data_IF_227095716532
#
_entry.id   IF_227095716532
#
_cell.length_a   1.000
_cell.length_b   1.000
_cell.length_c   1.000
_cell.angle_alpha   90.00
_cell.angle_beta   90.00
_cell.angle_gamma   90.00
#
_symmetry.space_group_name_H-M   'P 1'
#
loop_
_entity.id
_entity.type
_entity.pdbx_description
1 polymer ?
#
# COMPACT_ATOMS: atom_id res chain seq x y z
N UNK A 1 -27.19 -6.33 -18.94
CA UNK A 1 -25.91 -5.48 -19.15
C UNK A 1 -25.28 -5.03 -17.66
N UNK A 2 -24.10 -5.62 -18.10
CA UNK A 2 -22.72 -4.67 -16.85
C UNK A 2 -22.58 -3.44 -17.25
N UNK A 3 -22.52 -3.25 -16.21
CA UNK A 3 -22.31 -1.35 -15.92
C UNK A 3 -20.70 -1.31 -15.73
N UNK A 4 -19.76 -0.58 -16.15
CA UNK A 4 -18.70 -0.35 -15.35
C UNK A 4 -18.49 1.12 -14.91
N UNK A 5 -18.37 1.32 -13.83
CA UNK A 5 -17.57 2.74 -13.52
C UNK A 5 -16.28 2.86 -13.61
N UNK A 6 -15.75 3.47 -14.38
CA UNK A 6 -14.59 3.87 -14.25
C UNK A 6 -14.38 5.36 -13.69
N UNK A 7 -14.14 5.93 -12.12
CA UNK A 7 -14.08 6.79 -11.46
C UNK A 7 -12.76 7.67 -11.85
N UNK A 8 -12.53 8.75 -12.65
CA UNK A 8 -11.54 9.20 -12.33
C UNK A 8 -10.54 9.95 -11.28
N UNK A 9 -9.64 9.59 -10.82
CA UNK A 9 -8.93 10.20 -9.61
C UNK A 9 -9.15 11.46 -9.33
N UNK A 10 -9.84 12.19 -8.14
CA UNK A 10 -10.97 13.04 -7.71
C UNK A 10 -9.63 14.55 -7.80
N UNK A 11 -9.64 15.37 -8.17
CA UNK A 11 -8.90 16.75 -7.92
C UNK A 11 -9.71 17.11 -6.57
N UNK A 12 -8.65 17.67 -6.11
CA UNK A 12 -8.79 18.38 -4.89
C UNK A 12 -10.07 18.76 -4.48
N UNK A 13 -10.79 18.10 -3.34
CA UNK A 13 -11.88 18.90 -2.44
C UNK A 13 -11.67 18.05 -0.88
N UNK A 14 -11.64 18.91 -0.05
CA UNK A 14 -12.30 18.94 1.58
C UNK A 14 -12.90 18.06 2.12
N UNK A 15 -12.40 17.19 2.84
CA UNK A 15 -13.13 16.68 4.09
C UNK A 15 -13.99 15.49 3.98
N UNK A 16 -12.93 14.41 4.78
CA UNK A 16 -13.85 13.08 5.55
C UNK A 16 -13.48 12.73 6.37
N UNK A 17 -14.27 12.76 7.83
CA UNK A 17 -13.57 12.40 8.91
C UNK A 17 -13.52 10.93 9.04
N UNK A 18 -12.82 10.41 9.60
CA UNK A 18 -12.19 8.93 9.75
C UNK A 18 -12.41 8.42 11.14
N UNK A 19 -13.29 7.62 11.69
CA UNK A 19 -13.26 7.41 12.99
C UNK A 19 -12.10 6.73 13.56
N UNK A 20 -11.06 6.59 13.07
CA UNK A 20 -9.84 6.15 13.98
C UNK A 20 -8.38 7.11 13.59
N UNK A 21 -8.67 8.36 13.78
CA UNK A 21 -7.58 9.18 13.98
C UNK A 21 -7.16 9.40 15.09
N UNK A 22 -6.11 8.88 15.64
CA UNK A 22 -5.61 9.39 17.22
C UNK A 22 -5.33 11.30 16.59
N UNK A 23 -5.73 11.82 17.53
CA UNK A 23 -5.41 13.15 17.25
C UNK A 23 -4.63 13.51 18.43
N UNK A 24 -3.49 14.15 17.89
CA UNK A 24 -2.80 15.02 18.65
C UNK A 24 -3.38 16.23 18.61
N UNK A 25 -3.27 16.30 19.77
CA UNK A 25 -3.46 17.70 20.45
C UNK A 25 -2.97 19.02 20.20
N UNK A 26 -2.35 19.70 19.08
CA UNK A 26 -1.21 20.48 19.04
C UNK A 26 -1.89 21.84 19.70
N UNK A 27 -0.71 22.27 20.78
CA UNK A 27 -1.08 23.14 21.33
C UNK A 27 -0.24 24.39 20.66
N UNK A 28 -0.84 25.66 20.12
CA UNK A 28 -1.06 26.36 19.34
C UNK A 28 0.71 27.40 19.29
N UNK A 29 1.42 27.75 18.23
CA UNK A 29 2.29 28.48 18.36
C UNK A 29 2.41 28.34 16.12
N UNK A 30 3.08 30.20 16.03
CA UNK A 30 3.00 30.30 14.84
C UNK A 30 3.58 29.61 13.60
N UNK A 31 2.72 30.28 12.53
CA UNK A 31 3.04 30.02 11.42
C UNK A 31 5.08 30.03 11.23
N UNK A 32 5.50 29.22 10.59
CA UNK A 32 6.29 29.21 9.46
C UNK A 32 6.23 27.71 9.04
N UNK A 33 6.49 27.99 7.28
CA UNK A 33 6.82 27.50 6.60
C UNK A 33 7.82 25.75 7.01
N UNK A 34 7.30 24.89 6.79
CA UNK A 34 8.52 23.45 6.92
C UNK A 34 10.24 24.03 6.27
N UNK A 35 10.89 24.49 6.58
CA UNK A 35 11.98 24.01 5.57
C UNK A 35 11.87 22.92 5.49
N UNK A 36 12.12 21.74 4.26
CA UNK A 36 12.90 20.51 3.89
C UNK A 36 13.82 20.09 5.19
N UNK A 37 13.32 19.85 6.42
CA UNK A 37 14.49 18.56 7.33
C UNK A 37 14.91 17.59 6.32
N UNK A 38 16.20 17.48 5.66
CA UNK A 38 16.66 16.49 4.98
C UNK A 38 16.37 15.45 6.45
N UNK A 39 16.15 14.52 6.20
CA UNK A 39 16.30 13.34 7.45
C UNK A 39 18.23 12.22 6.92
N UNK A 40 18.79 13.12 6.61
CA UNK A 40 20.03 12.64 6.65
C UNK A 40 21.24 13.30 7.35
N UNK A 41 20.70 13.81 8.66
CA UNK A 41 21.88 14.23 9.65
C UNK A 41 21.95 13.72 10.69
N UNK A 42 21.39 12.50 10.87
CA UNK A 42 21.79 11.05 12.23
C UNK A 42 22.15 9.66 11.96
N UNK A 43 22.61 9.77 10.28
CA UNK A 43 22.85 8.61 10.22
C UNK A 43 24.81 8.22 10.26
N UNK A 44 24.99 8.11 11.28
CA UNK A 44 26.91 7.64 11.14
C UNK A 44 26.85 5.81 10.61
N UNK A 45 26.81 6.27 9.44
CA UNK A 45 26.67 5.22 7.59
C UNK A 45 28.20 5.28 7.12
N UNK A 46 29.31 5.48 7.33
CA UNK A 46 30.60 5.78 6.90
C UNK A 46 30.62 7.27 5.86
N UNK A 47 31.89 7.73 6.38
CA UNK A 47 32.16 9.34 5.12
C UNK A 47 31.89 9.06 3.88
N UNK A 48 32.20 8.07 3.29
CA UNK A 48 32.05 7.87 1.95
C UNK A 48 30.80 8.18 0.90
N UNK A 49 29.83 7.90 1.36
CA UNK A 49 28.49 8.32 0.66
C UNK A 49 27.79 10.39 0.83
N UNK A 50 28.57 10.46 1.72
CA UNK A 50 28.12 12.09 2.08
C UNK A 50 29.06 12.56 0.92
N UNK A 51 30.29 12.42 1.01
CA UNK A 51 31.48 12.97 -0.21
C UNK A 51 31.06 12.93 -1.67
N UNK A 52 30.28 12.00 -2.43
CA UNK A 52 29.82 11.81 -3.46
C UNK A 52 28.65 12.51 -3.71
N UNK A 53 27.59 12.54 -2.81
CA UNK A 53 26.45 13.67 -3.26
C UNK A 53 26.89 14.80 -2.84
N UNK A 54 27.63 15.42 -1.61
CA UNK A 54 27.94 16.77 -2.33
C UNK A 54 28.84 16.90 -3.24
N UNK A 55 29.75 16.17 -3.61
CA UNK A 55 30.33 16.57 -4.85
C UNK A 55 29.78 16.72 -6.10
N UNK A 56 28.28 15.69 -6.18
CA UNK A 56 27.59 16.11 -7.25
C UNK A 56 26.74 16.98 -7.44
N UNK A 57 25.94 17.39 -6.32
CA UNK A 57 25.46 18.60 -5.93
C UNK A 57 26.21 19.81 -5.85
N UNK A 58 27.64 19.90 -5.42
CA UNK A 58 28.43 21.18 -5.76
C UNK A 58 29.12 21.07 -7.27
N UNK A 59 28.46 20.30 -8.18
CA UNK A 59 28.98 20.42 -9.78
C UNK A 59 27.70 20.25 -10.42
N UNK A 60 26.63 21.03 -10.00
CA UNK A 60 25.21 20.75 -10.46
C UNK A 60 24.53 19.41 -11.04
N UNK A 61 24.75 18.48 -9.64
CA UNK A 61 23.94 17.37 -9.84
C UNK A 61 24.78 16.13 -11.10
N UNK A 62 26.28 16.51 -11.63
CA UNK A 62 26.80 15.45 -12.52
C UNK A 62 28.21 15.82 -12.39
N UNK A 63 28.89 14.70 -12.55
CA UNK A 63 30.09 14.37 -11.81
C UNK A 63 30.68 13.38 -12.68
N UNK A 64 31.91 13.26 -12.92
CA UNK A 64 33.03 12.42 -14.05
C UNK A 64 33.93 11.69 -13.13
N UNK A 65 34.12 10.60 -12.58
CA UNK A 65 35.06 9.78 -12.35
C UNK A 65 35.70 8.48 -13.38
N UNK A 66 36.67 9.48 -13.90
CA UNK A 66 37.78 8.20 -14.82
C UNK A 66 36.66 8.29 -16.57
N UNK A 67 36.45 7.49 -16.27
CA UNK A 67 35.47 7.67 -18.26
C UNK A 67 33.90 7.48 -17.42
N UNK A 68 33.61 7.31 -16.22
CA UNK A 68 32.30 7.54 -15.77
C UNK A 68 31.22 8.50 -15.73
N UNK A 69 30.58 9.33 -16.06
CA UNK A 69 29.70 10.30 -15.88
C UNK A 69 28.41 9.93 -14.75
N UNK A 70 28.15 10.58 -13.20
CA UNK A 70 27.12 10.04 -12.99
C UNK A 70 26.14 11.85 -12.84
N UNK A 71 25.13 11.52 -13.14
CA UNK A 71 24.04 12.61 -12.86
C UNK A 71 23.30 12.01 -11.76
N UNK A 72 23.14 12.79 -10.96
CA UNK A 72 21.85 12.93 -9.57
C UNK A 72 20.90 13.21 -9.79
N UNK A 73 19.83 12.78 -9.92
CA UNK A 73 18.38 13.18 -10.05
C UNK A 73 17.72 14.53 -9.15
N UNK A 74 17.20 15.75 -9.77
CA UNK A 74 17.21 17.22 -9.21
C UNK A 74 16.59 16.60 -7.68
N UNK A 75 14.81 15.75 -8.13
CA UNK A 75 14.24 15.33 -7.07
C UNK A 75 14.48 13.52 -6.85
N UNK A 76 14.93 13.45 -5.58
CA UNK A 76 15.29 11.80 -5.21
C UNK A 76 14.74 11.86 -3.61
N UNK A 77 14.39 10.62 -2.88
CA UNK A 77 14.64 10.30 -1.61
C UNK A 77 13.46 9.41 -1.49
N UNK A 78 12.25 9.23 -0.40
CA UNK A 78 10.92 8.89 -0.37
C UNK A 78 10.20 9.66 -0.73
N UNK A 79 9.36 8.82 -1.54
CA UNK A 79 8.04 9.96 -2.02
C UNK A 79 7.53 10.27 -0.29
N UNK A 80 6.55 11.23 -0.40
CA UNK A 80 6.12 11.71 0.81
C UNK A 80 5.26 11.06 1.93
N UNK A 81 4.53 10.02 0.78
CA UNK A 81 3.82 9.08 1.75
C UNK A 81 4.49 8.18 3.03
N UNK A 82 5.49 8.10 2.26
CA UNK A 82 6.96 6.87 2.96
C UNK A 82 7.52 7.71 3.76
N UNK A 83 8.24 8.72 3.62
CA UNK A 83 8.39 9.85 4.20
C UNK A 83 8.06 9.93 5.53
N UNK A 84 6.57 10.09 5.30
CA UNK A 84 5.60 10.65 6.48
C UNK A 84 5.49 9.69 7.24
N UNK A 85 5.16 7.91 6.70
CA UNK A 85 5.34 6.61 7.61
C UNK A 85 6.44 6.63 8.44
N UNK A 86 7.84 6.62 7.80
CA UNK A 86 8.70 6.64 8.56
C UNK A 86 9.31 7.96 9.54
N UNK A 87 8.38 8.98 9.54
CA UNK A 87 8.98 9.48 10.26
C UNK A 87 7.91 9.71 11.59
N UNK A 88 6.44 9.47 11.36
CA UNK A 88 5.25 9.23 12.28
C UNK A 88 6.19 8.08 13.09
N UNK A 89 6.59 6.71 12.29
CA UNK A 89 7.37 5.31 12.99
C UNK A 89 8.42 6.00 14.17
N UNK A 90 9.03 6.79 13.80
CA UNK A 90 10.13 7.13 14.59
C UNK A 90 9.68 8.43 15.55
N UNK A 91 8.96 9.13 15.17
CA UNK A 91 8.46 9.76 16.89
C UNK A 91 7.66 9.04 17.54
N UNK A 92 6.80 7.83 17.15
CA UNK A 92 6.08 6.92 17.80
C UNK A 92 6.78 6.81 19.44
N UNK A 93 7.92 6.13 19.23
CA UNK A 93 9.13 6.09 19.99
C UNK A 93 9.37 6.81 21.26
N UNK A 94 9.95 8.17 21.03
CA UNK A 94 9.39 9.57 21.35
C UNK A 94 8.40 10.16 22.46
N UNK A 95 6.74 9.55 21.61
CA UNK A 95 5.80 9.91 22.33
C UNK A 95 5.51 8.49 23.09
N UNK A 96 6.00 7.68 23.21
CA UNK A 96 5.88 6.58 23.94
C UNK A 96 7.25 5.54 24.30
N UNK A 97 8.17 6.32 25.13
CA UNK A 97 9.33 5.89 25.62
C UNK A 97 9.62 5.06 26.62
N UNK A 98 8.54 4.26 27.56
CA UNK A 98 8.83 2.78 28.26
C UNK A 98 7.55 2.39 27.83
N UNK A 99 6.79 2.33 26.78
CA UNK A 99 5.87 1.23 26.13
C UNK A 99 6.25 0.44 25.42
N UNK A 100 6.11 -1.20 25.32
CA UNK A 100 6.34 -1.51 24.73
C UNK A 100 5.58 -1.56 22.93
N UNK A 101 6.49 -1.39 21.91
CA UNK A 101 6.20 -1.11 20.55
C UNK A 101 6.38 -2.21 19.56
N UNK A 102 5.13 -2.30 19.29
CA UNK A 102 5.05 -3.36 18.25
C UNK A 102 4.80 -2.88 16.36
N UNK A 103 5.31 -3.87 15.79
CA UNK A 103 5.43 -2.98 14.43
C UNK A 103 4.53 -4.61 13.57
N UNK A 104 2.74 -4.33 13.45
CA UNK A 104 2.57 -5.26 12.31
C UNK A 104 3.03 -6.00 11.24
N UNK A 105 4.52 -5.31 10.67
CA UNK A 105 4.90 -5.63 9.62
C UNK A 105 6.09 -4.20 9.15
N UNK A 106 7.08 -4.77 8.36
CA UNK A 106 8.15 -3.43 7.62
C UNK A 106 7.38 -2.32 7.64
N UNK A 107 7.71 -1.47 7.85
CA UNK A 107 7.46 -0.07 7.79
C UNK A 107 6.98 0.16 6.93
N UNK A 108 8.32 0.08 5.46
CA UNK A 108 8.68 -0.23 4.47
C UNK A 108 9.35 -1.34 3.88
N UNK A 109 9.54 -1.60 2.76
CA UNK A 109 10.57 -2.47 1.75
C UNK A 109 12.05 -2.02 1.77
N UNK A 110 12.33 -1.00 3.29
CA UNK A 110 13.58 -0.77 3.26
C UNK A 110 14.66 -1.40 4.99
N UNK A 111 15.54 -2.43 4.44
CA UNK A 111 16.50 -3.12 5.47
C UNK A 111 16.90 -1.89 6.31
N UNK A 112 17.26 -0.81 5.95
CA UNK A 112 18.25 0.17 6.61
C UNK A 112 17.00 0.82 7.44
N UNK A 113 15.83 1.15 7.34
CA UNK A 113 14.82 1.73 7.88
C UNK A 113 14.43 0.94 8.86
N UNK A 114 14.02 -0.37 8.59
CA UNK A 114 13.41 -1.17 9.72
C UNK A 114 14.68 -1.59 10.44
N UNK A 115 15.91 -1.87 10.05
CA UNK A 115 17.25 -1.86 11.18
C UNK A 115 16.93 -0.69 12.45
N UNK A 116 16.66 0.48 11.96
CA UNK A 116 16.52 1.54 12.67
C UNK A 116 15.54 1.60 13.93
N UNK A 117 13.93 0.70 13.31
CA UNK A 117 13.15 0.65 14.12
C UNK A 117 13.44 -0.09 15.42
N UNK A 118 14.42 -1.01 14.75
CA UNK A 118 14.42 -2.63 15.93
C UNK A 118 15.40 -2.29 16.62
N UNK A 119 16.65 -1.06 16.32
CA UNK A 119 17.30 -0.44 17.36
C UNK A 119 16.87 0.45 17.98
N UNK A 120 15.13 0.86 17.86
CA UNK A 120 14.75 2.31 18.28
C UNK A 120 14.04 0.76 19.68
N UNK A 121 14.00 -0.15 19.32
CA UNK A 121 13.06 -1.35 20.27
C UNK A 121 11.79 -1.36 20.05
N UNK A 122 11.63 -1.15 18.93
CA UNK A 122 10.18 -1.36 17.59
C UNK A 122 10.40 -3.24 17.50
N UNK A 123 9.17 -3.79 18.03
CA UNK A 123 9.63 -5.25 18.01
C UNK A 123 8.54 -5.54 17.28
N UNK A 124 8.95 -6.57 15.72
CA UNK A 124 8.00 -7.25 15.19
C UNK A 124 7.04 -7.99 15.60
N UNK A 125 5.89 -8.10 15.27
CA UNK A 125 4.91 -9.16 15.86
C UNK A 125 5.29 -10.34 14.76
N UNK A 126 5.57 -11.56 15.73
CA UNK A 126 5.90 -12.70 15.14
C UNK A 126 5.18 -13.76 14.01
N UNK A 127 5.48 -14.25 12.68
CA UNK A 127 4.88 -14.72 11.98
C UNK A 127 4.70 -16.45 12.39
N UNK A 128 4.10 -17.24 12.60
CA UNK A 128 4.21 -18.62 12.66
C UNK A 128 2.75 -19.30 11.17
N UNK A 129 3.51 -19.85 10.88
CA UNK A 129 2.55 -20.91 10.10
C UNK A 129 2.49 -19.92 8.92
N UNK A 130 2.68 -18.62 9.07
CA UNK A 130 1.92 -17.71 7.37
C UNK A 130 1.21 -17.22 8.05
N UNK A 131 0.72 -16.65 9.59
CA UNK A 131 -0.30 -15.75 10.59
C UNK A 131 0.46 -15.44 11.44
N UNK A 132 -0.11 -13.81 11.37
CA UNK A 132 0.88 -12.52 12.57
C UNK A 132 0.10 -13.49 13.75
N UNK A 133 1.30 -13.76 15.26
CA UNK A 133 1.08 -13.82 16.89
C UNK A 133 0.24 -12.58 17.26
N UNK A 134 -0.86 -12.18 16.85
CA UNK A 134 -1.09 -11.05 18.37
C UNK A 134 -1.35 -11.11 19.73
N UNK A 135 -1.05 -12.37 19.81
CA UNK A 135 -1.02 -12.75 21.82
C UNK A 135 -0.01 -12.20 22.02
N UNK A 136 0.74 -12.16 21.61
CA UNK A 136 2.35 -11.25 22.18
C UNK A 136 2.23 -9.79 22.33
N UNK A 137 1.03 -9.47 21.75
CA UNK A 137 0.58 -7.83 22.43
C UNK A 137 -0.47 -7.70 23.56
N UNK A 138 -0.07 -6.90 24.23
CA UNK A 138 -0.75 -6.63 25.54
C UNK A 138 -2.18 -5.86 25.78
N UNK A 139 -2.92 -5.37 26.22
CA UNK A 139 -3.74 -4.58 26.25
C UNK A 139 -2.99 -3.23 26.92
N UNK A 140 -2.89 -2.28 26.24
CA UNK A 140 -2.39 -0.56 26.66
C UNK A 140 -0.97 -0.81 25.74
N UNK A 141 -0.26 -1.79 24.96
CA UNK A 141 0.51 -1.67 23.80
C UNK A 141 0.33 -0.72 22.99
N UNK A 142 1.59 -0.04 22.44
CA UNK A 142 1.50 0.28 21.04
C UNK A 142 1.75 -0.52 19.76
N UNK A 143 0.80 0.08 18.85
CA UNK A 143 1.44 -1.14 17.61
C UNK A 143 1.30 -0.04 16.73
N UNK A 144 2.49 -0.37 15.36
CA UNK A 144 2.63 0.41 14.63
C UNK A 144 1.93 -0.25 13.24
N UNK A 145 1.04 0.42 12.69
CA UNK A 145 0.33 -0.14 11.02
C UNK A 145 1.93 0.49 10.33
N UNK A 146 1.94 -0.59 9.09
CA UNK A 146 2.96 0.13 8.16
C UNK A 146 2.73 1.11 6.91
N UNK A 147 3.46 1.71 5.97
CA UNK A 147 2.74 2.24 5.02
C UNK A 147 1.55 1.73 4.21
N UNK A 148 1.95 0.50 4.07
CA UNK A 148 1.31 -0.36 3.20
C UNK A 148 -0.35 -0.54 3.45
N UNK A 149 -0.63 -0.23 4.95
CA UNK A 149 -1.84 -0.47 6.32
C UNK A 149 -1.26 -2.12 6.23
N UNK A 150 -3.05 -2.44 6.87
CA UNK A 150 -3.21 -3.61 7.31
C UNK A 150 -4.30 -4.17 7.25
N UNK A 151 -4.88 -5.70 6.98
CA UNK A 151 -5.88 -6.08 7.00
C UNK A 151 -7.07 -5.76 8.06
N UNK A 152 -8.63 -5.45 7.41
CA UNK A 152 -9.52 -5.26 8.58
C UNK A 152 -9.04 -6.23 9.75
N UNK A 153 -9.30 -7.33 9.29
CA UNK A 153 -9.09 -8.32 10.01
C UNK A 153 -7.92 -7.94 11.58
N UNK A 154 -6.63 -7.80 11.19
CA UNK A 154 -5.69 -7.33 12.04
C UNK A 154 -5.95 -5.91 12.44
N UNK A 155 -6.86 -5.46 12.13
CA UNK A 155 -7.20 -3.79 12.59
C UNK A 155 -8.44 -4.04 13.74
N UNK A 156 -9.29 -5.03 13.72
CA UNK A 156 -9.96 -5.57 14.73
C UNK A 156 -9.67 -5.83 15.71
N UNK A 157 -8.66 -6.92 15.60
CA UNK A 157 -7.83 -7.54 16.24
C UNK A 157 -7.18 -6.53 17.43
N UNK A 158 -6.62 -5.79 16.53
CA UNK A 158 -6.01 -5.05 17.67
C UNK A 158 -6.80 -3.79 18.03
N UNK A 159 -8.11 -3.54 17.97
CA UNK A 159 -8.46 -2.63 18.53
C UNK A 159 -9.94 -3.40 19.23
N UNK A 160 -9.80 -4.78 19.56
CA UNK A 160 -10.45 -5.98 20.24
C UNK A 160 -9.35 -5.75 21.81
N UNK A 161 -8.09 -5.85 20.97
CA UNK A 161 -7.85 -5.97 22.01
C UNK A 161 -7.07 -4.79 23.13
N UNK A 162 -7.35 -3.69 22.69
CA UNK A 162 -7.40 -2.24 23.34
C UNK A 162 -5.47 -2.04 23.33
N UNK A 163 -5.66 -2.08 22.13
CA UNK A 163 -3.99 -1.46 21.91
C UNK A 163 -4.34 0.15 21.36
N UNK A 164 -2.90 0.61 21.51
CA UNK A 164 -2.90 2.56 20.83
C UNK A 164 -2.04 2.11 19.63
N UNK A 165 -2.79 2.48 18.40
CA UNK A 165 -2.93 2.35 17.10
C UNK A 165 -2.50 3.31 16.76
N UNK A 166 -0.63 3.26 16.32
CA UNK A 166 -0.13 4.26 15.69
C UNK A 166 -0.16 4.58 14.01
N UNK A 167 -1.31 4.88 13.31
CA UNK A 167 -1.28 4.41 11.54
C UNK A 167 -0.76 5.22 10.77
N UNK A 168 0.61 4.51 9.93
CA UNK A 168 1.29 5.51 9.36
C UNK A 168 1.01 4.87 8.24
N UNK A 169 -0.46 4.42 7.88
CA UNK A 169 -0.85 4.07 6.56
C UNK A 169 -0.97 5.77 5.45
N UNK A 170 0.26 4.89 4.22
CA UNK A 170 0.34 6.21 2.84
C UNK A 170 -1.23 6.50 2.56
N UNK A 171 -1.90 7.87 2.54
CA UNK A 171 -2.87 8.97 2.36
C UNK A 171 -3.20 7.86 0.88
N UNK A 172 -2.37 7.44 0.71
CA UNK A 172 -2.35 7.21 -1.43
C UNK A 172 -3.02 5.73 -1.51
N UNK A 173 -2.69 5.11 -0.31
CA UNK A 173 -3.35 3.58 0.00
C UNK A 173 -4.49 3.85 0.39
N UNK A 174 -4.80 4.40 1.33
CA UNK A 174 -6.46 4.99 1.92
C UNK A 174 -6.88 5.37 0.77
N UNK A 175 -6.90 5.99 -0.04
CA UNK A 175 -7.55 6.41 -1.42
C UNK A 175 -8.33 5.13 -2.12
N UNK A 176 -7.20 4.56 -2.10
CA UNK A 176 -7.46 2.75 -2.97
C UNK A 176 -8.74 2.35 -2.15
N UNK A 177 -8.57 2.40 -0.76
CA UNK A 177 -9.32 1.44 0.31
C UNK A 177 -10.85 2.35 0.17
N UNK A 178 -10.71 3.34 -0.06
CA UNK A 178 -11.92 4.77 -0.11
C UNK A 178 -12.84 3.99 -1.52
N UNK A 179 -11.86 3.61 -2.60
CA UNK A 179 -12.70 3.28 -3.93
C UNK A 179 -13.03 1.67 -3.64
N UNK A 180 -12.42 0.84 -3.29
CA UNK A 180 -13.10 -0.62 -2.89
C UNK A 180 -13.85 -0.15 -1.94
N UNK A 181 -14.26 0.25 -0.88
CA UNK A 181 -15.32 0.67 -0.45
C UNK A 181 -16.77 0.55 -1.12
N UNK A 182 -16.42 1.85 -1.93
CA UNK A 182 -17.48 2.04 -3.22
C UNK A 182 -17.47 1.29 -3.79
N UNK A 183 -16.79 0.13 -4.25
CA UNK A 183 -17.08 -0.97 -4.97
C UNK A 183 -17.96 -1.86 -4.08
N UNK A 184 -17.73 -2.18 -2.97
CA UNK A 184 -18.58 -3.20 -1.88
C UNK A 184 -20.20 -2.56 -2.11
N UNK A 185 -19.96 -1.19 -1.88
CA UNK A 185 -21.35 -0.78 -1.31
C UNK A 185 -22.27 -0.54 -2.20
N UNK A 186 -21.43 -0.04 -3.42
CA UNK A 186 -22.18 -0.92 -4.72
C UNK A 186 -22.25 -2.23 -5.28
N UNK A 187 -22.04 -3.08 -4.94
CA UNK A 187 -22.33 -4.64 -5.03
C UNK A 187 -21.62 -5.19 -6.64
N UNK A 188 -20.50 -4.12 -6.46
CA UNK A 188 -19.59 -4.56 -7.87
C UNK A 188 -17.93 -5.20 -7.45
N UNK A 189 -17.83 -6.06 -7.96
CA UNK A 189 -16.71 -7.41 -7.89
C UNK A 189 -15.16 -6.24 -7.92
N UNK A 190 -14.48 -6.00 -7.44
CA UNK A 190 -12.98 -5.32 -7.40
C UNK A 190 -12.03 -5.86 -7.78
N UNK A 191 -11.39 -5.78 -9.20
CA UNK A 191 -10.45 -6.03 -9.70
C UNK A 191 -9.19 -5.28 -9.30
N UNK A 192 -8.06 -6.30 -8.77
CA UNK A 192 -6.81 -5.21 -7.88
C UNK A 192 -5.95 -5.71 -9.03
N UNK A 193 -5.48 -4.70 -9.63
CA UNK A 193 -3.81 -4.46 -10.14
C UNK A 193 -2.65 -4.86 -9.66
N UNK A 194 -2.80 -5.99 -8.90
CA UNK A 194 -1.62 -5.75 -7.75
C UNK A 194 -1.20 -7.46 -7.90
N UNK A 195 0.06 -7.34 -6.59
CA UNK A 195 0.77 -9.06 -6.58
C UNK A 195 -0.10 -9.22 -5.00
N UNK A 196 -0.42 -10.23 -5.56
CA UNK A 196 -1.47 -11.28 -4.36
C UNK A 196 -0.94 -11.66 -3.03
N UNK A 197 0.41 -11.72 -2.81
CA UNK A 197 1.01 -12.04 -1.70
C UNK A 197 1.33 -10.64 -1.11
N UNK A 198 1.19 -9.28 -1.78
CA UNK A 198 1.64 -8.08 -1.42
C UNK A 198 1.07 -7.76 -0.07
N UNK A 199 1.53 -7.10 1.27
CA UNK A 199 0.76 -6.67 1.84
C UNK A 199 0.03 -5.43 1.54
N UNK A 200 0.29 -4.27 0.78
CA UNK A 200 -0.76 -3.52 0.31
C UNK A 200 -1.91 -3.79 -0.28
N UNK A 201 -1.69 -5.19 -1.11
CA UNK A 201 -2.97 -5.59 -2.18
C UNK A 201 -3.54 -6.62 -0.91
N UNK A 202 -3.68 -7.66 -0.03
CA UNK A 202 -4.29 -7.98 0.55
C UNK A 202 -5.04 -7.26 1.62
N UNK A 203 -4.31 -6.40 2.48
CA UNK A 203 -4.96 -4.44 2.91
C UNK A 203 -6.04 -4.53 1.97
N UNK A 204 -5.75 -4.07 0.88
CA UNK A 204 -6.83 -3.08 -0.20
C UNK A 204 -8.16 -4.37 0.09
N UNK A 205 -7.36 -6.04 -0.70
CA UNK A 205 -8.56 -6.85 -1.02
C UNK A 205 -9.56 -7.31 0.48
N UNK A 206 -8.88 -6.66 1.56
CA UNK A 206 -9.42 -6.89 2.87
C UNK A 206 -10.95 -5.70 3.02
N UNK A 207 -10.82 -5.20 2.48
CA UNK A 207 -11.97 -3.75 2.48
C UNK A 207 -12.79 -3.97 1.22
N UNK A 208 -12.59 -5.21 0.49
CA UNK A 208 -13.85 -5.64 -0.65
C UNK A 208 -14.70 -6.49 -0.38
N UNK A 209 -15.73 -6.75 -1.29
CA UNK A 209 -17.01 -7.53 -0.64
C UNK A 209 -16.80 -8.83 -1.58
N UNK A 210 -16.34 -8.68 -3.15
CA UNK A 210 -15.72 -9.54 -3.84
C UNK A 210 -14.79 -9.12 -4.99
N UNK A 211 -14.07 -9.82 -4.58
CA UNK A 211 -12.74 -9.35 -5.39
C UNK A 211 -11.71 -10.73 -6.30
N UNK A 212 -10.91 -10.43 -7.26
CA UNK A 212 -10.20 -11.08 -8.06
C UNK A 212 -8.69 -10.03 -8.00
N UNK A 213 -8.02 -10.57 -7.89
CA UNK A 213 -6.52 -10.13 -8.01
C UNK A 213 -5.99 -10.29 -9.41
N UNK A 214 -5.17 -9.74 -10.16
CA UNK A 214 -4.64 -9.64 -11.51
C UNK A 214 -2.92 -9.10 -11.03
N UNK A 215 -2.22 -9.68 -11.77
CA UNK A 215 -0.97 -9.02 -11.52
C UNK A 215 -0.34 -8.82 -12.84
N UNK A 216 -1.05 -8.22 -14.01
CA UNK A 216 -0.61 -8.29 -15.46
C UNK A 216 -1.44 -8.30 -16.54
N UNK A 217 -1.43 -7.52 -17.68
CA UNK A 217 -2.11 -7.36 -18.32
C UNK A 217 -2.55 -9.16 -19.30
N UNK A 218 -2.13 -10.00 -19.02
CA UNK A 218 -2.08 -11.46 -19.56
C UNK A 218 -3.31 -12.00 -18.52
N UNK A 219 -3.51 -11.51 -17.52
CA UNK A 219 -4.33 -12.57 -16.24
C UNK A 219 -5.75 -11.60 -16.38
N UNK A 220 -5.51 -10.36 -16.53
CA UNK A 220 -6.73 -9.43 -17.11
C UNK A 220 -6.93 -9.90 -18.32
N UNK A 221 -6.34 -10.26 -19.33
CA UNK A 221 -7.22 -10.86 -20.86
C UNK A 221 -7.48 -11.98 -20.53
N UNK A 222 -7.20 -13.09 -19.41
CA UNK A 222 -7.75 -14.11 -19.49
C UNK A 222 -9.33 -14.17 -18.76
N UNK A 223 -9.39 -12.77 -17.78
CA UNK A 223 -10.67 -12.89 -17.38
C UNK A 223 -11.05 -12.04 -18.01
N UNK A 224 -11.12 -11.35 -18.89
CA UNK A 224 -11.94 -10.60 -20.13
C UNK A 224 -12.15 -11.72 -21.08
N UNK A 225 -11.53 -12.58 -21.67
CA UNK A 225 -12.10 -13.86 -22.37
C UNK A 225 -12.58 -14.63 -21.43
N UNK A 226 -13.16 -15.15 -20.41
CA UNK A 226 -14.05 -16.02 -19.78
C UNK A 226 -15.03 -15.37 -19.78
N UNK A 227 -15.48 -14.04 -19.32
CA UNK A 227 -16.33 -13.02 -19.19
C UNK A 227 -17.15 -13.19 -20.55
N UNK A 228 -16.11 -13.36 -21.35
CA UNK A 228 -16.73 -13.13 -23.26
C UNK A 228 -17.19 -14.73 -23.91
N UNK A 229 -16.96 -15.69 -23.07
CA UNK A 229 -16.88 -17.13 -23.76
C UNK A 229 -16.24 -17.13 -24.48
N UNK A 230 -15.07 -17.15 -24.32
CA UNK A 230 -14.06 -17.40 -25.02
C UNK A 230 -13.54 -16.90 -26.45
N UNK A 231 -14.38 -15.63 -26.87
CA UNK A 231 -14.21 -14.88 -27.67
C UNK A 231 -13.44 -13.94 -28.21
N UNK A 232 -12.25 -13.74 -27.53
CA UNK A 232 -11.43 -12.77 -27.40
C UNK A 232 -10.09 -13.43 -27.66
N UNK A 233 -9.49 -14.56 -27.21
CA UNK A 233 -8.48 -15.59 -27.44
C UNK A 233 -8.86 -16.51 -27.90
N UNK A 234 -9.53 -17.06 -27.97
CA UNK A 234 -10.59 -18.50 -27.87
C UNK A 234 -9.95 -19.73 -27.01
N UNK A 235 -9.94 -19.23 -26.07
CA UNK A 235 -9.29 -20.03 -24.29
C UNK A 235 -10.83 -20.69 -23.99
N UNK A 236 -11.32 -21.71 -24.46
CA UNK A 236 -12.80 -22.29 -23.73
C UNK A 236 -12.14 -22.62 -22.74
N UNK A 237 -11.83 -21.91 -21.77
CA UNK A 237 -11.39 -21.77 -20.12
C UNK A 237 -12.54 -21.91 -19.26
N UNK A 238 -12.86 -23.37 -18.83
CA UNK A 238 -13.74 -23.77 -18.00
C UNK A 238 -14.21 -23.20 -16.74
N UNK A 239 -15.15 -23.03 -15.78
CA UNK A 239 -15.22 -22.39 -14.80
C UNK A 239 -13.91 -22.95 -13.87
N UNK A 240 -13.62 -24.29 -13.37
CA UNK A 240 -12.97 -24.93 -12.77
C UNK A 240 -11.39 -24.50 -12.98
N UNK A 241 -10.85 -24.01 -14.64
CA UNK A 241 -9.81 -23.73 -14.98
C UNK A 241 -9.57 -22.37 -14.14
N UNK A 242 -10.57 -21.57 -14.58
CA UNK A 242 -10.64 -20.18 -14.07
C UNK A 242 -10.57 -20.19 -12.05
N UNK A 243 -10.88 -20.89 -11.52
CA UNK A 243 -10.81 -20.85 -10.34
C UNK A 243 -9.62 -21.62 -9.76
N UNK A 244 -8.81 -22.52 -10.47
CA UNK A 244 -7.71 -23.11 -10.28
C UNK A 244 -6.29 -22.06 -10.37
N UNK A 245 -6.75 -21.57 -11.78
CA UNK A 245 -5.76 -20.19 -11.61
C UNK A 245 -5.80 -18.89 -10.79
N UNK A 246 -6.77 -19.12 -10.26
CA UNK A 246 -7.13 -17.45 -9.69
C UNK A 246 -7.67 -18.24 -7.98
N UNK A 247 -7.20 -19.10 -7.89
CA UNK A 247 -7.63 -19.93 -6.24
C UNK A 247 -7.24 -18.85 -5.35
N UNK A 248 -5.90 -18.31 -5.53
CA UNK A 248 -5.09 -17.97 -4.28
C UNK A 248 -5.23 -16.05 -4.29
N UNK A 249 -6.13 -15.76 -5.48
CA UNK A 249 -6.14 -14.31 -6.35
C UNK A 249 -7.58 -13.69 -5.84
N UNK A 250 -8.85 -14.79 -5.20
CA UNK A 250 -9.83 -14.52 -5.24
C UNK A 250 -10.37 -14.74 -3.81
N UNK A 251 -11.80 -13.41 -3.50
CA UNK A 251 -12.04 -13.66 -2.10
C UNK A 251 -13.23 -15.37 -2.01
N UNK A 252 -12.98 -15.12 -0.77
CA UNK A 252 -13.90 -16.37 -0.49
C UNK A 252 -15.33 -16.51 -0.75
N UNK A 253 -15.45 -17.71 -1.73
CA UNK A 253 -17.09 -18.24 -2.01
C UNK A 253 -17.02 -17.28 -3.42
N UNK A 254 -16.23 -16.78 -4.10
CA UNK A 254 -15.68 -16.31 -5.14
C UNK A 254 -16.89 -16.98 -6.74
N UNK A 255 -17.67 -16.73 -7.06
CA UNK A 255 -18.18 -17.25 -8.73
C UNK A 255 -17.59 -16.24 -9.95
N UNK A 256 -17.05 -16.70 -10.69
CA UNK A 256 -16.96 -16.00 -11.59
C UNK A 256 -17.97 -15.83 -12.44
N UNK A 257 -18.89 -16.62 -13.04
CA UNK A 257 -20.23 -16.58 -13.38
C UNK A 257 -21.27 -15.71 -12.81
N UNK A 258 -21.38 -15.21 -11.87
CA UNK A 258 -22.26 -14.49 -11.12
C UNK A 258 -21.58 -13.08 -10.51
N UNK A 259 -19.84 -13.40 -10.06
CA UNK A 259 -19.22 -11.77 -9.51
C UNK A 259 -18.57 -11.47 -10.34
N UNK A 260 -18.54 -11.96 -11.57
CA UNK A 260 -18.17 -10.82 -12.96
C UNK A 260 -18.98 -10.26 -14.00
N UNK A 261 -20.14 -9.80 -13.07
CA UNK A 261 -21.11 -8.90 -14.16
C UNK A 261 -21.09 -7.56 -13.57
N UNK A 262 -20.36 -6.98 -12.95
CA UNK A 262 -20.38 -5.61 -12.47
C UNK A 262 -19.04 -5.50 -11.48
N UNK A 263 -17.86 -4.86 -12.31
CA UNK A 263 -16.74 -4.47 -12.08
C UNK A 263 -16.17 -3.31 -11.85
N UNK A 264 -15.45 -3.37 -11.13
CA UNK A 264 -14.69 -1.83 -10.75
C UNK A 264 -12.80 -2.20 -10.72
N UNK A 265 -11.95 -1.45 -11.20
CA UNK A 265 -10.79 -1.33 -10.87
C UNK A 265 -10.06 -0.77 -9.88
N UNK A 266 -9.10 -1.46 -9.11
CA UNK A 266 -8.26 -0.95 -8.18
C UNK A 266 -6.97 -0.97 -8.24
N UNK A 267 -5.93 -0.87 -7.64
CA UNK A 267 -4.58 -0.90 -8.21
C UNK A 267 -3.79 -1.19 -6.86
N UNK A 268 -2.80 -1.70 -6.47
CA UNK A 268 -1.43 -1.56 -5.51
C UNK A 268 -0.93 -0.15 -6.22
N UNK A 269 -0.44 0.55 -5.11
CA UNK A 269 -0.04 1.79 -5.36
C UNK A 269 1.58 2.02 -6.48
N UNK A 270 2.12 1.02 -6.20
CA UNK A 270 3.49 0.98 -6.42
C UNK A 270 3.22 -0.02 -7.98
N UNK A 271 2.11 -0.54 -8.71
CA UNK A 271 1.63 -0.51 -9.83
C UNK A 271 1.85 0.10 -10.83
N UNK A 272 2.44 0.15 -12.26
CA UNK A 272 2.34 0.66 -13.17
C UNK A 272 1.55 1.08 -13.46
N UNK A 273 0.92 2.60 -13.76
CA UNK A 273 -0.06 3.40 -13.86
C UNK A 273 -0.56 3.22 -15.28
N UNK A 274 0.35 3.23 -16.25
CA UNK A 274 -0.03 2.92 -17.45
C UNK A 274 -0.68 1.73 -17.86
N UNK A 275 -0.21 0.83 -17.32
CA UNK A 275 -0.92 -0.75 -17.30
C UNK A 275 -2.12 -0.97 -16.85
N UNK A 276 -1.98 -0.05 -15.41
CA UNK A 276 -3.60 -0.01 -14.67
C UNK A 276 -4.38 0.88 -15.47
N UNK A 277 -4.03 1.38 -16.27
CA UNK A 277 -4.78 2.32 -17.55
C UNK A 277 -5.28 1.40 -18.83
N UNK A 278 -4.60 0.88 -18.92
CA UNK A 278 -4.87 -0.30 -20.21
C UNK A 278 -5.79 -1.41 -19.90
N UNK A 279 -5.70 -2.06 -18.22
CA UNK A 279 -6.13 -2.49 -17.64
C UNK A 279 -8.40 -2.79 -17.47
N UNK A 280 -8.11 -0.93 -17.27
CA UNK A 280 -9.50 -0.17 -16.92
C UNK A 280 -9.68 -0.17 -18.11
N UNK A 281 -8.94 0.22 -19.49
CA UNK A 281 -9.63 0.89 -20.87
C UNK A 281 -10.27 -1.09 -21.40
N UNK A 282 -9.13 -2.07 -21.30
CA UNK A 282 -9.55 -3.43 -21.41
C UNK A 282 -11.18 -3.73 -20.92
N UNK A 283 -11.21 -3.50 -20.03
CA UNK A 283 -12.44 -4.16 -19.10
C UNK A 283 -13.26 -3.56 -19.13
N UNK A 284 -13.69 -1.90 -19.51
CA UNK A 284 -14.64 -1.02 -20.17
C UNK A 284 -15.22 -1.45 -21.79
N UNK A 285 -14.09 -1.63 -22.22
CA UNK A 285 -14.11 -2.27 -24.10
C UNK A 285 -14.86 -3.84 -24.03
N UNK A 286 -14.74 -4.15 -23.14
CA UNK A 286 -15.64 -5.54 -23.27
C UNK A 286 -16.50 -5.86 -22.32
N UNK A 287 -16.78 -5.25 -21.23
CA UNK A 287 -17.94 -5.32 -20.60
C UNK A 287 -19.08 -4.71 -20.71
N UNK A 288 -18.81 -3.75 -21.87
CA UNK A 288 -20.48 -3.25 -22.66
C UNK A 288 -20.50 -3.74 -24.32
#
# INVERSE_FOLDING_TARGET
MASLQVTPLPTRSSGCKNPLSVRCSSGGGSSSSPSSVSIHSDFDGKVFRRDIIKTLKENNYEYTWGNVTVKLAEAYGFCWGVDRAVQIAYEARKQFPGDKIWITNEIIHNPTVNKRLQEMEVKDIPIQDGEKQFDVVDKGDVVILPAFGAAVSEMLTLSNKQVQIVDTTCPWVTKVWNIVDKHKKGDYTTIIHGKYSHEETIATASFAGKYIIVKNMDEVTYVCDYILGGKLNGSNSTKEAFMEKFKFAVSKGFDPDKDLVKAGVANQTTMLKGETEEIGMLLSLKMY
#
